data_IF_977327164157
#
_entry.id   IF_977327164157
#
_cell.length_a   1.000
_cell.length_b   1.000
_cell.length_c   1.000
_cell.angle_alpha   90.00
_cell.angle_beta   90.00
_cell.angle_gamma   90.00
#
_symmetry.space_group_name_H-M   'P 1'
#
loop_
_entity.id
_entity.type
_entity.pdbx_description
1 polymer ?
#
# COMPACT_ATOMS: atom_id res chain seq x y z
N UNK A 1 10.02 -5.55 -15.87
CA UNK A 1 9.78 -4.63 -14.92
C UNK A 1 10.50 -4.67 -13.49
N UNK A 2 10.72 -3.79 -13.07
CA UNK A 2 11.08 -3.80 -11.42
C UNK A 2 10.21 -2.87 -10.41
N UNK A 3 9.44 -3.03 -10.00
CA UNK A 3 8.27 -2.30 -9.26
C UNK A 3 8.57 -2.26 -8.00
N UNK A 4 9.22 -1.57 -7.19
CA UNK A 4 9.69 -1.57 -5.78
C UNK A 4 8.36 -0.88 -5.14
N UNK A 5 8.06 -0.83 -4.32
CA UNK A 5 6.84 -1.01 -3.52
C UNK A 5 7.83 -0.95 -2.12
N UNK A 6 7.26 0.74 -1.32
CA UNK A 6 8.22 1.22 -0.01
C UNK A 6 6.90 1.00 0.89
N UNK A 7 7.15 0.29 1.93
CA UNK A 7 6.38 -0.02 2.77
C UNK A 7 6.74 0.20 4.77
N UNK A 8 5.96 0.34 5.13
CA UNK A 8 6.40 0.74 6.81
C UNK A 8 5.00 0.06 7.80
N UNK A 9 5.56 -0.38 8.98
CA UNK A 9 5.20 -0.95 9.79
C UNK A 9 4.82 0.04 10.95
N UNK A 10 3.67 0.47 11.57
CA UNK A 10 2.96 1.58 11.95
C UNK A 10 2.08 0.72 13.44
N UNK A 11 2.35 1.36 14.54
CA UNK A 11 1.70 1.29 15.31
C UNK A 11 -0.11 1.30 14.97
N UNK A 12 -0.69 -0.02 15.63
CA UNK A 12 -2.03 -0.61 15.43
C UNK A 12 -2.99 0.12 15.96
N UNK A 13 -2.74 1.46 16.61
CA UNK A 13 -3.80 2.29 17.55
C UNK A 13 -2.44 3.45 17.85
N UNK A 14 -2.83 4.63 17.33
CA UNK A 14 -2.04 5.60 17.65
C UNK A 14 -2.59 6.39 18.98
N UNK A 15 -3.82 6.30 19.44
CA UNK A 15 -4.57 7.05 20.65
C UNK A 15 -4.19 6.28 21.84
N UNK A 16 -3.28 5.73 21.98
CA UNK A 16 -2.69 5.22 23.35
C UNK A 16 -1.25 4.95 23.65
N UNK A 17 -1.14 6.52 23.96
CA UNK A 17 0.24 7.39 24.39
C UNK A 17 -0.08 6.31 26.06
N UNK A 18 0.69 5.32 26.10
CA UNK A 18 1.22 4.25 27.39
C UNK A 18 2.46 5.71 28.06
N UNK A 19 1.67 6.68 28.43
CA UNK A 19 2.91 7.66 30.13
C UNK A 19 2.80 6.92 31.04
N UNK A 20 3.30 6.25 31.43
CA UNK A 20 4.30 5.96 32.48
C UNK A 20 5.39 7.18 32.82
N UNK A 21 5.12 7.87 33.72
CA UNK A 21 6.14 8.73 34.24
C UNK A 21 6.61 9.36 33.20
N UNK A 22 5.96 9.92 32.19
CA UNK A 22 6.94 11.04 31.08
C UNK A 22 7.73 10.16 30.04
N UNK A 23 7.58 8.72 29.99
CA UNK A 23 8.43 8.05 29.06
C UNK A 23 7.34 6.81 28.34
N UNK A 24 7.74 7.41 26.85
CA UNK A 24 6.79 6.57 25.71
C UNK A 24 7.09 5.55 25.64
N UNK A 25 6.56 4.30 26.13
CA UNK A 25 7.29 2.85 26.02
C UNK A 25 6.65 2.62 24.64
N UNK A 26 7.59 2.81 24.11
CA UNK A 26 7.42 2.32 22.47
C UNK A 26 7.33 0.66 22.36
N UNK A 27 7.97 -0.34 23.18
CA UNK A 27 8.60 -1.47 23.39
C UNK A 27 7.05 -2.70 22.54
N UNK A 28 5.76 -2.06 23.40
CA UNK A 28 4.92 -3.20 23.64
C UNK A 28 3.96 -2.92 22.00
N UNK A 29 3.70 -1.73 21.34
CA UNK A 29 2.54 -1.88 20.52
C UNK A 29 3.06 -2.76 19.31
N UNK A 30 1.85 -3.59 18.75
CA UNK A 30 1.71 -4.10 17.85
C UNK A 30 1.78 -3.26 16.64
N UNK A 31 2.67 -3.66 15.33
CA UNK A 31 2.95 -3.07 14.23
C UNK A 31 1.85 -3.61 13.31
N UNK A 32 1.52 -3.05 12.26
CA UNK A 32 0.54 -3.58 11.44
C UNK A 32 1.30 -2.22 10.24
N UNK A 33 0.70 -3.51 9.07
CA UNK A 33 1.11 -2.01 7.60
C UNK A 33 0.52 -0.87 7.52
N UNK A 34 1.38 0.39 7.45
CA UNK A 34 0.91 1.37 6.87
C UNK A 34 -0.57 0.97 6.43
N UNK A 35 -1.73 1.78 6.31
CA UNK A 35 -2.83 2.00 5.75
C UNK A 35 -2.69 2.27 4.09
N UNK A 36 -2.08 3.61 3.97
CA UNK A 36 -1.79 3.97 3.21
C UNK A 36 -0.38 3.33 1.94
N UNK A 37 0.12 2.34 2.54
CA UNK A 37 0.83 1.11 1.78
C UNK A 37 0.26 0.26 1.18
N UNK A 38 -1.45 0.42 1.09
CA UNK A 38 -2.07 -1.03 1.20
C UNK A 38 -2.55 -0.07 -0.69
N UNK A 39 -2.10 0.69 -0.79
CA UNK A 39 -2.60 1.42 -1.92
C UNK A 39 -1.86 1.10 -2.71
N UNK A 40 -0.72 1.59 -2.63
CA UNK A 40 0.93 1.52 -3.21
C UNK A 40 1.16 -0.13 -3.71
N UNK A 41 0.73 -1.10 -3.04
CA UNK A 41 0.45 -2.32 -3.26
C UNK A 41 -0.26 -2.72 -4.33
N UNK A 42 -1.86 -2.01 -4.34
CA UNK A 42 -2.61 -2.21 -5.61
C UNK A 42 -2.38 -1.56 -6.33
N UNK A 43 -1.69 -0.71 -6.49
CA UNK A 43 -0.98 -0.21 -7.96
C UNK A 43 0.06 -1.02 -8.36
N UNK A 44 0.86 -1.53 -7.39
CA UNK A 44 1.73 -2.58 -8.38
C UNK A 44 1.15 -3.89 -8.72
N UNK A 45 0.00 -4.30 -7.63
CA UNK A 45 -0.25 -5.70 -9.00
C UNK A 45 -1.07 -5.13 -10.31
N UNK A 46 -1.74 -3.52 -10.32
CA UNK A 46 -2.11 -3.27 -11.60
C UNK A 46 -1.30 -3.30 -12.54
N UNK A 47 0.21 -2.85 -12.12
CA UNK A 47 0.99 -2.79 -13.43
C UNK A 47 1.71 -4.06 -13.98
N UNK A 48 1.91 -5.11 -12.76
CA UNK A 48 2.39 -6.55 -13.06
C UNK A 48 1.11 -7.29 -14.07
N UNK A 49 0.27 -6.74 -13.91
CA UNK A 49 -0.81 -7.79 -14.58
C UNK A 49 -0.85 -6.77 -15.89
N UNK A 50 -0.73 -5.92 -16.24
CA UNK A 50 0.05 -4.79 -17.68
C UNK A 50 0.92 -5.28 -18.30
N UNK A 51 1.82 -5.15 -17.41
CA UNK A 51 3.52 -5.05 -18.37
C UNK A 51 4.54 -6.38 -17.65
N UNK A 52 4.13 -6.85 -16.82
CA UNK A 52 4.64 -7.87 -16.33
C UNK A 52 5.56 -7.50 -15.25
N UNK A 53 6.37 -8.51 -14.60
CA UNK A 53 7.57 -7.99 -14.13
C UNK A 53 7.53 -8.81 -12.34
N UNK A 54 8.47 -8.13 -11.73
CA UNK A 54 8.87 -8.19 -10.46
C UNK A 54 8.48 -7.23 -9.41
N UNK A 55 7.43 -7.45 -8.41
CA UNK A 55 7.14 -6.81 -7.24
C UNK A 55 8.07 -6.86 -6.05
N UNK A 56 8.65 -5.97 -5.56
CA UNK A 56 9.70 -5.77 -4.37
C UNK A 56 9.52 -5.10 -3.40
N UNK A 57 9.01 -5.56 -2.12
CA UNK A 57 8.65 -4.99 -1.31
C UNK A 57 9.82 -4.43 -0.25
N UNK A 58 10.06 -3.40 -0.03
CA UNK A 58 11.10 -3.17 0.63
C UNK A 58 10.71 -1.92 1.81
N UNK A 59 11.31 -2.19 2.76
CA UNK A 59 11.26 -1.62 4.12
C UNK A 59 12.47 -1.30 5.26
N UNK A 60 12.23 -0.49 5.85
CA UNK A 60 13.58 0.06 6.85
C UNK A 60 12.72 -0.39 8.29
N UNK A 61 13.28 -1.33 9.27
CA UNK A 61 12.53 -1.29 10.77
C UNK A 61 13.25 -2.39 11.57
N UNK A 62 12.77 -2.52 12.85
CA UNK A 62 13.53 -3.65 13.28
C UNK A 62 12.91 -5.02 13.08
N UNK A 63 13.94 -5.84 12.72
CA UNK A 63 13.23 -7.44 11.96
C UNK A 63 12.28 -8.15 12.91
N UNK A 64 12.61 -8.36 13.92
CA UNK A 64 11.50 -8.87 15.30
C UNK A 64 10.06 -8.21 14.29
N UNK A 65 9.76 -7.11 14.16
CA UNK A 65 8.92 -6.16 14.46
C UNK A 65 8.57 -6.21 12.77
N UNK A 66 8.77 -6.51 11.86
CA UNK A 66 8.78 -6.20 10.43
C UNK A 66 8.49 -7.13 9.54
N UNK A 67 9.15 -8.07 10.02
CA UNK A 67 9.15 -9.50 9.55
C UNK A 67 7.91 -10.55 9.42
N UNK A 68 6.92 -9.99 10.54
CA UNK A 68 5.77 -10.85 10.48
C UNK A 68 4.84 -10.35 9.02
N UNK A 69 4.82 -8.81 9.50
CA UNK A 69 4.07 -8.10 8.21
C UNK A 69 4.15 -8.39 6.92
N UNK A 70 5.64 -8.64 6.24
CA UNK A 70 6.24 -9.01 5.42
C UNK A 70 5.70 -10.38 4.83
N UNK A 71 5.82 -10.82 5.38
CA UNK A 71 5.41 -12.80 5.96
C UNK A 71 3.89 -12.61 4.91
N UNK A 72 3.09 -12.12 5.65
CA UNK A 72 1.76 -11.64 4.92
C UNK A 72 1.66 -11.18 3.53
N UNK A 73 2.71 -10.52 3.30
CA UNK A 73 2.30 -10.13 1.68
C UNK A 73 2.94 -10.89 0.54
N UNK A 74 3.23 -12.28 1.03
CA UNK A 74 3.61 -13.23 0.10
C UNK A 74 2.06 -14.10 -0.35
N UNK A 75 1.32 -14.14 0.88
CA UNK A 75 -0.21 -14.95 0.86
C UNK A 75 -1.02 -14.46 2.19
N UNK A 76 -1.49 -13.05 1.56
CA UNK A 76 -2.51 -12.45 2.75
C UNK A 76 -3.64 -13.29 2.26
N UNK A 77 -4.39 -13.04 3.76
CA UNK A 77 -5.71 -13.88 3.73
C UNK A 77 -6.72 -13.36 2.75
N UNK A 78 -8.10 -13.67 2.32
CA UNK A 78 -9.01 -13.03 2.24
C UNK A 78 -9.53 -12.27 3.22
N UNK A 79 -9.92 -12.65 4.19
CA UNK A 79 -10.42 -11.69 5.38
C UNK A 79 -9.21 -10.28 6.20
N UNK A 80 -7.99 -10.48 5.49
CA UNK A 80 -7.34 -9.93 5.80
C UNK A 80 -7.67 -8.24 5.63
N UNK A 81 -7.52 -7.09 6.55
CA UNK A 81 -7.89 -5.60 5.80
C UNK A 81 -6.93 -5.36 5.23
N UNK A 82 -5.94 -5.46 4.99
CA UNK A 82 -4.48 -5.89 4.41
C UNK A 82 -4.61 -5.99 2.56
N UNK A 83 -5.77 -6.82 2.43
CA UNK A 83 -6.01 -7.67 0.78
C UNK A 83 -7.43 -6.07 0.61
N UNK A 84 -6.78 -6.13 -1.12
CA UNK A 84 -7.47 -5.11 -2.07
C UNK A 84 -8.44 -5.71 -2.68
N UNK A 85 -9.24 -4.42 -3.25
CA UNK A 85 -10.57 -5.13 -4.32
C UNK A 85 -10.34 -5.87 -5.45
N UNK A 86 -8.95 -6.34 -5.53
CA UNK A 86 -8.46 -6.90 -6.75
C UNK A 86 -7.72 -8.30 -6.01
N UNK A 87 -8.15 -9.59 -6.76
CA UNK A 87 -7.58 -11.01 -6.35
C UNK A 87 -5.94 -10.45 -6.58
N UNK A 88 -5.37 -10.89 -5.25
CA UNK A 88 -3.75 -10.37 -5.21
C UNK A 88 -3.11 -12.19 -4.68
N UNK A 89 -2.07 -12.29 -5.92
CA UNK A 89 -1.72 -13.59 -5.94
C UNK A 89 -0.23 -13.50 -4.96
N UNK A 90 0.26 -12.49 -3.87
CA UNK A 90 1.32 -12.18 -3.56
C UNK A 90 2.50 -11.26 -4.07
N UNK A 91 3.10 -10.98 -3.53
CA UNK A 91 4.65 -10.09 -3.77
C UNK A 91 5.37 -11.44 -3.80
N UNK A 92 6.26 -10.79 -4.98
CA UNK A 92 7.27 -11.40 -5.67
C UNK A 92 8.72 -11.61 -4.70
N UNK A 93 8.81 -10.49 -3.93
CA UNK A 93 10.43 -10.63 -3.01
C UNK A 93 9.82 -9.59 -1.74
N UNK A 94 10.59 -9.75 -0.47
CA UNK A 94 10.38 -9.12 0.61
C UNK A 94 11.60 -8.46 0.71
N UNK A 95 12.26 -7.36 1.42
CA UNK A 95 13.80 -7.10 1.20
C UNK A 95 13.25 -6.28 2.76
N UNK A 96 14.28 -6.07 3.89
CA UNK A 96 14.06 -5.79 5.13
C UNK A 96 15.42 -4.79 5.30
N UNK A 97 16.12 -3.61 5.26
CA UNK A 97 16.70 -2.70 5.54
C UNK A 97 16.76 -2.80 7.25
N UNK A 98 17.48 -3.41 7.81
CA UNK A 98 17.96 -4.04 9.51
C UNK A 98 18.88 -3.31 9.69
N UNK A 99 19.49 -2.40 10.72
CA UNK A 99 20.38 -2.15 11.49
C UNK A 99 20.72 -1.51 12.07
N UNK A 100 20.86 -1.11 13.53
CA UNK A 100 21.05 -0.48 14.67
C UNK A 100 21.01 0.49 14.22
N UNK A 101 22.40 1.15 13.20
CA UNK A 101 23.06 2.63 12.57
C UNK A 101 21.52 3.25 11.99
N UNK A 102 20.58 2.25 11.99
CA UNK A 102 19.80 3.35 11.04
C UNK A 102 17.69 3.39 12.26
N UNK A 103 18.24 3.64 13.43
CA UNK A 103 17.04 3.68 14.66
C UNK A 103 17.51 5.28 14.69
N UNK A 104 16.22 5.79 15.16
CA UNK A 104 16.06 7.20 15.37
C UNK A 104 16.35 8.05 13.65
N UNK A 105 15.95 7.66 12.90
CA UNK A 105 16.16 8.01 11.89
C UNK A 105 14.59 9.16 11.53
N UNK A 106 14.70 10.68 11.23
CA UNK A 106 14.29 11.34 10.31
C UNK A 106 14.11 11.10 8.69
N UNK A 107 12.95 11.80 8.12
CA UNK A 107 12.55 11.66 6.78
C UNK A 107 13.81 11.22 5.65
N UNK A 108 14.70 12.07 5.80
CA UNK A 108 15.78 12.43 5.03
C UNK A 108 17.02 11.20 5.16
N UNK A 109 17.53 10.84 6.53
CA UNK A 109 18.20 9.45 6.78
C UNK A 109 17.14 8.45 6.58
N UNK A 110 15.82 8.27 6.54
CA UNK A 110 15.43 7.21 6.37
C UNK A 110 15.17 7.08 4.31
N UNK A 111 14.91 8.02 4.22
CA UNK A 111 14.74 8.06 2.23
C UNK A 111 16.52 7.85 1.51
N UNK A 112 17.64 8.20 2.12
CA UNK A 112 18.87 7.90 2.11
C UNK A 112 19.03 6.26 2.25
N UNK A 113 18.40 6.10 2.98
CA UNK A 113 18.65 4.41 3.44
C UNK A 113 17.46 3.46 2.14
N UNK A 114 16.39 3.82 2.19
CA UNK A 114 15.60 2.91 1.25
C UNK A 114 16.42 3.67 -0.44
N UNK A 115 16.78 4.87 -0.78
CA UNK A 115 17.44 5.01 -1.68
C UNK A 115 19.15 4.07 -1.83
N UNK A 116 19.41 3.64 -1.54
CA UNK A 116 20.35 2.65 -0.98
C UNK A 116 19.98 1.17 -1.33
N UNK A 117 19.42 0.60 -0.40
CA UNK A 117 18.36 -0.53 -0.67
C UNK A 117 18.19 -0.36 -1.98
N UNK A 118 17.56 0.84 -2.86
CA UNK A 118 16.60 -0.09 -4.44
C UNK A 118 18.28 0.21 -5.54
N UNK A 119 19.27 1.15 -4.96
CA UNK A 119 20.23 0.98 -5.55
C UNK A 119 21.19 -0.60 -5.98
N UNK A 120 20.95 -0.88 -4.69
CA UNK A 120 21.38 -2.01 -4.34
C UNK A 120 20.76 -3.27 -5.02
N UNK A 121 19.38 -3.11 -5.36
CA UNK A 121 18.17 -4.03 -5.89
C UNK A 121 18.46 -3.93 -7.35
N UNK A 122 18.77 -2.74 -7.86
CA UNK A 122 19.22 -2.65 -9.26
C UNK A 122 20.73 -3.09 -9.91
N UNK A 123 21.70 -2.76 -9.30
CA UNK A 123 22.92 -3.61 -8.79
C UNK A 123 22.66 -5.07 -9.10
N UNK A 124 22.39 -5.90 -8.27
CA UNK A 124 22.01 -7.27 -8.08
C UNK A 124 21.55 -7.61 -9.22
N UNK A 125 20.38 -6.82 -10.14
CA UNK A 125 20.06 -7.38 -11.13
C UNK A 125 20.88 -7.38 -11.86
N UNK A 126 21.17 -6.30 -12.33
CA UNK A 126 22.35 -5.69 -13.50
C UNK A 126 23.66 -6.81 -13.70
N UNK A 127 24.11 -7.04 -12.03
CA UNK A 127 25.15 -8.22 -12.26
C UNK A 127 24.74 -9.43 -12.32
N UNK A 128 23.78 -9.36 -12.25
CA UNK A 128 22.99 -11.24 -12.69
C UNK A 128 22.85 -11.28 -14.12
N UNK A 129 22.25 -9.95 -15.11
CA UNK A 129 22.81 -10.22 -16.39
C UNK A 129 24.14 -10.03 -17.13
N UNK A 130 24.99 -9.41 -16.34
CA UNK A 130 26.54 -9.27 -16.37
C UNK A 130 26.78 -10.42 -16.44
N UNK A 131 26.75 -11.74 -15.26
CA UNK A 131 27.09 -12.82 -15.03
C UNK A 131 26.44 -13.79 -16.46
N UNK A 132 25.57 -13.74 -16.69
CA UNK A 132 25.15 -14.65 -18.16
C UNK A 132 26.08 -14.05 -19.35
N UNK A 133 26.01 -12.43 -19.13
CA UNK A 133 26.66 -12.14 -20.60
C UNK A 133 28.01 -12.73 -20.57
N UNK A 134 29.20 -12.99 -19.68
CA UNK A 134 29.89 -13.28 -19.74
C UNK A 134 30.36 -14.91 -20.03
N UNK A 135 29.22 -15.75 -19.36
CA UNK A 135 29.08 -16.84 -20.10
C UNK A 135 28.73 -17.49 -21.36
N UNK A 136 28.18 -16.87 -21.72
CA UNK A 136 28.14 -17.05 -23.42
C UNK A 136 29.23 -17.75 -24.18
N UNK A 137 28.86 -18.98 -24.37
CA UNK A 137 29.88 -19.58 -25.05
C UNK A 137 30.41 -20.89 -24.24
N UNK A 138 30.30 -20.64 -23.11
CA UNK A 138 30.85 -21.41 -22.10
C UNK A 138 29.79 -22.73 -21.47
N UNK A 139 29.68 -24.13 -21.45
CA UNK A 139 29.75 -25.03 -20.78
C UNK A 139 28.60 -24.78 -19.36
N UNK A 140 29.03 -23.63 -19.01
CA UNK A 140 28.10 -23.08 -17.49
C UNK A 140 26.75 -22.23 -18.29
N UNK A 141 26.55 -21.87 -18.67
CA UNK A 141 25.48 -20.44 -19.38
C UNK A 141 24.58 -21.91 -18.84
N UNK A 142 23.86 -22.15 -19.22
CA UNK A 142 22.20 -22.69 -19.07
C UNK A 142 22.35 -23.11 -17.29
N UNK A 143 23.16 -23.41 -16.46
CA UNK A 143 23.62 -23.82 -15.12
C UNK A 143 22.94 -22.10 -14.51
N UNK A 144 24.21 -21.66 -14.77
CA UNK A 144 23.75 -19.99 -14.43
C UNK A 144 22.75 -19.68 -14.68
N UNK A 145 22.21 -19.30 -15.92
CA UNK A 145 20.66 -19.31 -16.16
C UNK A 145 19.84 -19.92 -14.94
N UNK A 146 19.79 -20.91 -14.88
CA UNK A 146 18.50 -21.75 -13.71
C UNK A 146 18.88 -21.20 -12.67
N UNK A 147 20.30 -20.95 -12.09
CA UNK A 147 20.93 -20.60 -10.69
C UNK A 147 20.15 -19.32 -10.34
N UNK A 148 20.54 -18.56 -11.57
CA UNK A 148 19.57 -17.25 -11.51
C UNK A 148 17.95 -16.74 -11.58
N UNK A 149 17.55 -17.59 -12.22
CA UNK A 149 16.09 -17.65 -12.15
C UNK A 149 15.03 -18.35 -11.48
N UNK A 150 15.92 -18.87 -10.64
CA UNK A 150 15.35 -19.40 -9.26
C UNK A 150 15.55 -18.71 -8.14
N UNK A 151 16.57 -18.02 -8.36
CA UNK A 151 16.83 -16.79 -7.23
C UNK A 151 16.09 -15.53 -7.76
N UNK A 152 14.98 -15.45 -8.76
CA UNK A 152 14.10 -14.50 -9.34
C UNK A 152 14.85 -13.69 -9.74
N UNK A 153 16.12 -13.64 -10.46
CA UNK A 153 16.72 -12.34 -10.36
C UNK A 153 16.64 -12.22 -12.08
N UNK A 154 16.07 -13.38 -13.24
CA UNK A 154 15.90 -13.13 -14.43
C UNK A 154 14.43 -13.36 -14.98
N UNK A 155 13.89 -12.75 -15.61
CA UNK A 155 12.43 -12.86 -15.43
C UNK A 155 12.25 -14.24 -16.65
N UNK A 156 10.93 -15.10 -16.93
CA UNK A 156 10.68 -15.77 -17.61
C UNK A 156 10.75 -16.06 -19.41
N UNK A 157 11.12 -14.07 -20.11
CA UNK A 157 11.61 -14.01 -20.84
C UNK A 157 13.36 -14.57 -21.69
N UNK A 158 14.24 -14.30 -20.67
CA UNK A 158 15.49 -14.36 -20.72
C UNK A 158 15.25 -15.92 -20.70
N UNK A 159 15.12 -16.84 -19.64
CA UNK A 159 15.33 -18.15 -19.30
C UNK A 159 13.89 -18.77 -18.42
N UNK A 160 13.25 -19.68 -19.04
CA UNK A 160 12.03 -20.42 -18.21
C UNK A 160 12.19 -22.01 -18.16
N UNK A 161 11.61 -22.59 -17.37
CA UNK A 161 11.18 -23.98 -17.08
C UNK A 161 9.71 -23.87 -17.06
N UNK A 162 9.08 -23.50 -17.45
CA UNK A 162 7.72 -23.27 -17.40
C UNK A 162 7.07 -23.93 -18.79
N UNK A 163 6.42 -25.08 -18.55
CA UNK A 163 5.76 -25.67 -19.93
C UNK A 163 4.96 -24.90 -21.03
N UNK A 164 4.13 -23.35 -20.57
CA UNK A 164 3.71 -22.88 -21.34
C UNK A 164 4.45 -21.53 -22.26
N UNK A 165 5.80 -21.35 -21.24
CA UNK A 165 6.68 -20.57 -21.75
C UNK A 165 8.19 -21.46 -22.69
N UNK A 166 7.86 -21.02 -23.98
CA UNK A 166 8.50 -22.20 -24.54
C UNK A 166 10.32 -21.54 -25.39
N UNK A 167 9.29 -20.37 -25.74
CA UNK A 167 10.68 -19.15 -26.62
C UNK A 167 10.96 -18.18 -25.72
N UNK A 168 11.96 -18.35 -24.47
CA UNK A 168 12.49 -17.71 -23.92
C UNK A 168 14.29 -17.41 -24.50
N UNK A 169 14.66 -16.52 -24.42
CA UNK A 169 16.04 -15.58 -24.95
C UNK A 169 16.82 -16.95 -25.42
N UNK A 170 17.15 -18.05 -24.04
CA UNK A 170 17.59 -18.86 -23.97
C UNK A 170 17.37 -19.90 -24.82
N UNK A 171 15.78 -20.24 -24.57
CA UNK A 171 15.47 -21.23 -25.77
C UNK A 171 15.85 -21.22 -27.17
N UNK A 172 15.40 -20.06 -27.97
CA UNK A 172 15.70 -19.61 -29.01
C UNK A 172 16.99 -19.72 -29.77
N UNK A 173 18.32 -19.54 -28.56
CA UNK A 173 19.64 -19.68 -28.54
C UNK A 173 19.89 -21.44 -28.72
N UNK A 174 19.22 -22.27 -27.81
CA UNK A 174 19.36 -23.48 -27.80
C UNK A 174 19.29 -24.12 -28.99
N UNK A 175 18.11 -23.58 -29.29
CA UNK A 175 17.40 -24.03 -30.51
C UNK A 175 18.02 -23.62 -32.42
N UNK A 176 18.87 -22.83 -31.64
CA UNK A 176 19.50 -22.29 -32.93
C UNK A 176 18.64 -20.94 -33.98
N UNK A 177 17.49 -20.43 -33.27
CA UNK A 177 17.00 -19.37 -33.75
C UNK A 177 17.33 -18.30 -33.39
N UNK A 178 18.78 -18.22 -32.83
CA UNK A 178 19.51 -16.53 -32.62
C UNK A 178 20.99 -17.15 -32.64
N UNK A 179 21.82 -16.62 -33.18
CA UNK A 179 23.02 -16.96 -32.82
C UNK A 179 23.61 -15.94 -31.37
N UNK A 180 25.10 -16.06 -31.14
CA UNK A 180 25.55 -15.28 -29.38
C UNK A 180 25.43 -14.21 -29.70
N UNK A 181 25.52 -13.13 -30.69
CA UNK A 181 25.20 -11.98 -31.27
C UNK A 181 23.59 -11.68 -31.17
N UNK A 182 22.90 -11.94 -31.36
CA UNK A 182 21.79 -12.25 -31.17
C UNK A 182 21.34 -12.24 -29.24
N UNK A 183 21.71 -13.50 -28.97
CA UNK A 183 21.68 -13.30 -27.75
C UNK A 183 22.48 -12.11 -26.45
N UNK A 184 23.77 -12.06 -26.95
CA UNK A 184 24.34 -10.59 -26.21
C UNK A 184 23.35 -9.49 -26.58
N UNK A 185 22.94 -9.10 -27.53
CA UNK A 185 21.64 -8.09 -28.10
C UNK A 185 20.68 -8.31 -27.21
N UNK A 186 19.56 -9.34 -27.39
CA UNK A 186 18.64 -9.53 -26.18
C UNK A 186 18.72 -8.99 -24.48
N UNK A 187 19.97 -9.78 -24.33
CA UNK A 187 20.62 -9.68 -22.72
C UNK A 187 20.73 -7.53 -22.31
N UNK A 188 21.50 -7.76 -23.59
CA UNK A 188 21.75 -5.80 -23.26
C UNK A 188 20.29 -5.12 -23.62
N UNK A 189 18.98 -5.27 -24.59
CA UNK A 189 17.97 -4.52 -24.55
C UNK A 189 17.18 -4.67 -23.08
N UNK A 190 17.40 -5.90 -22.63
CA UNK A 190 17.01 -6.22 -20.96
C UNK A 190 17.65 -5.73 -19.93
N UNK A 191 19.13 -5.81 -20.00
CA UNK A 191 19.96 -4.78 -18.88
C UNK A 191 19.14 -3.19 -19.55
N UNK A 192 19.40 -2.20 -20.29
CA UNK A 192 18.92 -1.31 -20.45
C UNK A 192 17.54 -1.30 -19.94
N UNK A 193 16.55 -1.68 -20.37
CA UNK A 193 15.43 -1.62 -19.91
C UNK A 193 15.29 -1.89 -18.35
N UNK A 194 16.13 -2.72 -17.12
CA UNK A 194 16.28 -2.28 -15.89
C UNK A 194 16.32 -0.96 -15.27
N UNK A 195 16.51 -0.09 -16.16
CA UNK A 195 16.58 1.40 -15.82
C UNK A 195 15.28 1.96 -15.93
N UNK A 196 14.07 1.14 -16.61
CA UNK A 196 12.90 1.37 -16.66
C UNK A 196 11.81 1.09 -15.33
N UNK A 197 12.13 1.44 -14.34
CA UNK A 197 11.56 0.81 -13.08
C UNK A 197 10.30 2.17 -12.33
N UNK A 198 9.83 1.36 -11.76
CA UNK A 198 8.97 2.23 -10.84
C UNK A 198 8.83 1.93 -9.35
N UNK A 199 8.86 3.32 -8.50
CA UNK A 199 8.72 3.24 -6.97
C UNK A 199 7.31 3.33 -6.51
N UNK A 200 6.75 2.73 -5.92
CA UNK A 200 5.32 2.95 -5.11
C UNK A 200 5.57 3.63 -3.70
N UNK A 201 5.07 4.26 -3.18
CA UNK A 201 4.80 4.59 -2.03
C UNK A 201 3.06 4.94 -1.31
N UNK A 202 3.14 5.05 -0.21
CA UNK A 202 1.68 5.49 0.72
C UNK A 202 1.93 7.22 0.82
N UNK A 203 1.03 7.76 0.42
CA UNK A 203 0.85 9.07 0.51
C UNK A 203 1.30 10.00 2.08
N UNK A 204 1.59 8.73 3.26
CA UNK A 204 2.09 9.50 4.03
C UNK A 204 1.92 7.88 5.02
N UNK A 205 2.52 8.43 6.36
CA UNK A 205 2.85 6.94 7.36
C UNK A 205 1.23 7.73 8.89
N UNK A 206 0.29 6.91 9.14
CA UNK A 206 -0.11 7.25 10.36
C UNK A 206 0.39 7.62 11.79
N UNK A 207 1.64 7.70 11.81
CA UNK A 207 1.94 7.43 12.78
C UNK A 207 3.31 9.09 12.90
N UNK A 208 3.97 9.40 11.93
CA UNK A 208 4.43 10.43 11.85
C UNK A 208 3.78 11.26 10.58
N UNK A 209 3.25 11.09 9.91
CA UNK A 209 2.34 12.25 8.90
C UNK A 209 3.13 13.24 7.97
N UNK A 210 4.20 12.92 7.81
CA UNK A 210 5.14 13.98 6.92
C UNK A 210 5.03 13.68 5.61
N UNK A 211 4.64 12.35 5.34
CA UNK A 211 4.45 12.72 3.67
C UNK A 211 5.84 12.85 2.60
N UNK A 212 7.01 12.52 3.64
CA UNK A 212 8.12 13.45 2.65
C UNK A 212 9.01 12.26 1.91
N UNK A 213 8.76 11.35 3.09
CA UNK A 213 10.07 9.57 3.00
C UNK A 213 9.67 9.05 0.89
N UNK A 214 8.48 9.36 0.62
CA UNK A 214 8.56 8.92 -0.70
C UNK A 214 9.66 9.82 -1.94
N UNK A 215 8.95 11.47 -1.79
CA UNK A 215 9.33 12.36 -2.74
C UNK A 215 11.42 12.57 -2.59
N UNK A 216 11.77 12.38 -0.95
CA UNK A 216 12.74 12.70 -0.77
C UNK A 216 13.29 10.79 -1.03
N UNK A 217 13.29 10.24 -1.16
CA UNK A 217 13.79 8.69 -1.82
C UNK A 217 14.13 9.15 -2.95
N UNK A 218 13.02 9.22 -4.32
CA UNK A 218 13.50 9.63 -5.53
C UNK A 218 14.47 11.08 -5.60
N UNK A 219 14.67 11.78 -4.73
CA UNK A 219 15.63 12.84 -4.73
C UNK A 219 17.10 11.84 -4.53
N UNK A 220 17.21 11.47 -2.99
CA UNK A 220 18.20 10.70 -2.41
C UNK A 220 19.36 10.00 -4.06
N UNK A 221 18.28 9.36 -4.56
CA UNK A 221 18.12 7.76 -5.24
C UNK A 221 18.76 8.97 -6.86
N UNK A 222 18.18 9.76 -7.22
CA UNK A 222 18.82 10.65 -8.30
C UNK A 222 20.32 11.20 -8.25
N UNK A 223 20.36 11.86 -7.22
CA UNK A 223 21.22 11.74 -6.43
C UNK A 223 22.62 10.61 -7.06
N UNK A 224 22.32 9.81 -6.09
CA UNK A 224 23.45 8.29 -6.61
C UNK A 224 23.24 7.84 -7.73
N UNK A 225 22.58 8.15 -8.58
CA UNK A 225 22.68 7.63 -9.86
C UNK A 225 23.13 8.53 -10.92
N UNK A 226 22.83 10.04 -10.62
CA UNK A 226 23.40 10.71 -11.76
C UNK A 226 22.04 11.42 -12.50
N UNK A 227 20.93 10.87 -12.28
CA UNK A 227 19.68 11.12 -13.03
C UNK A 227 18.39 11.62 -12.46
N UNK A 228 17.53 12.42 -13.07
CA UNK A 228 16.60 12.70 -12.47
C UNK A 228 15.30 11.63 -12.18
N UNK A 229 14.95 11.51 -10.82
CA UNK A 229 13.71 10.32 -10.96
C UNK A 229 12.63 11.62 -10.34
N UNK A 230 11.63 11.50 -11.32
CA UNK A 230 9.85 11.84 -11.47
C UNK A 230 9.39 11.66 -10.11
N UNK A 231 9.13 12.61 -9.40
CA UNK A 231 8.56 12.46 -7.90
C UNK A 231 6.95 13.04 -8.47
N UNK A 232 5.81 11.78 -8.34
CA UNK A 232 4.59 12.51 -8.57
C UNK A 232 3.90 12.37 -6.99
N UNK A 233 2.94 13.05 -6.86
CA UNK A 233 2.50 12.75 -5.18
C UNK A 233 0.84 13.26 -5.78
N UNK A 234 0.18 11.92 -4.50
CA UNK A 234 -1.31 12.46 -4.41
C UNK A 234 -1.84 11.88 -5.75
N UNK A 235 -0.97 10.61 -6.21
CA UNK A 235 -1.95 9.68 -7.24
C UNK A 235 -3.06 9.16 -6.84
N UNK A 236 -4.04 9.24 -7.69
CA UNK A 236 -5.25 8.77 -7.47
C UNK A 236 -5.67 8.01 -8.75
N UNK A 237 -5.32 7.63 -9.69
CA UNK A 237 -5.51 6.82 -10.44
C UNK A 237 -3.90 7.20 -11.52
N UNK A 238 -3.84 6.13 -12.06
CA UNK A 238 -2.57 5.48 -13.41
C UNK A 238 -2.72 4.86 -13.93
N UNK A 239 -1.89 4.96 -15.31
CA UNK A 239 -2.49 3.94 -16.55
C UNK A 239 -0.34 3.76 -17.62
N UNK A 240 -0.51 2.58 -17.14
CA UNK A 240 0.96 2.69 -17.78
C UNK A 240 0.80 2.61 -18.90
N UNK A 241 1.88 2.52 -19.69
CA UNK A 241 1.95 2.66 -21.03
C UNK A 241 2.66 1.08 -21.35
N UNK A 242 2.01 -0.05 -22.31
CA UNK A 242 2.17 -1.15 -22.42
C UNK A 242 3.42 -1.43 -22.91
N UNK A 243 4.59 -0.68 -23.60
CA UNK A 243 5.68 -1.03 -23.64
C UNK A 243 6.61 -0.20 -22.56
N UNK A 244 6.38 0.19 -21.52
CA UNK A 244 6.94 0.40 -20.11
C UNK A 244 7.69 1.55 -20.51
N UNK A 245 7.56 2.77 -21.26
CA UNK A 245 8.12 3.90 -21.33
C UNK A 245 7.52 5.19 -20.12
N UNK A 246 6.65 5.38 -20.28
CA UNK A 246 5.95 6.52 -18.98
C UNK A 246 4.40 6.00 -18.83
N UNK A 247 4.37 6.46 -17.51
CA UNK A 247 2.84 6.27 -16.85
C UNK A 247 2.04 7.54 -16.74
N UNK A 248 1.07 7.28 -17.44
CA UNK A 248 -0.19 8.61 -17.32
C UNK A 248 -0.92 8.73 -15.91
N UNK A 249 -1.09 9.79 -15.26
CA UNK A 249 -0.88 9.69 -13.87
C UNK A 249 -2.26 11.05 -13.52
N UNK A 250 -3.35 10.55 -12.65
CA UNK A 250 -4.33 11.63 -12.13
C UNK A 250 -3.93 11.78 -10.57
N UNK A 251 -3.70 13.37 -10.25
CA UNK A 251 -3.29 13.60 -9.31
C UNK A 251 -4.16 14.94 -8.72
N UNK A 252 -4.58 14.60 -7.34
CA UNK A 252 -5.46 15.91 -6.91
C UNK A 252 -4.52 16.71 -5.65
N UNK A 253 -4.64 17.67 -5.90
CA UNK A 253 -3.87 18.34 -5.11
C UNK A 253 -5.38 19.75 -4.68
N UNK A 254 -6.07 19.48 -3.50
CA UNK A 254 -6.80 20.88 -3.26
C UNK A 254 -8.23 20.35 -4.41
N UNK A 255 -7.95 21.56 -4.56
CA UNK A 255 -9.57 21.48 -5.63
C UNK A 255 -9.21 21.32 -7.11
N UNK A 256 -7.43 20.84 -7.30
CA UNK A 256 -6.97 20.86 -8.97
C UNK A 256 -6.92 19.31 -9.19
N UNK A 257 -7.24 19.14 -9.96
CA UNK A 257 -6.79 17.83 -10.92
C UNK A 257 -5.87 17.73 -11.73
N UNK A 258 -4.58 17.26 -11.54
CA UNK A 258 -3.97 17.29 -13.06
C UNK A 258 -3.55 15.71 -13.51
N UNK A 259 -3.43 15.88 -15.26
CA UNK A 259 -3.03 14.58 -15.94
C UNK A 259 -1.53 14.51 -16.18
N UNK A 260 -0.93 13.98 -15.94
CA UNK A 260 0.35 14.12 -16.04
C UNK A 260 0.91 13.02 -16.36
N UNK A 261 1.62 12.88 -17.77
CA UNK A 261 2.70 11.72 -18.48
C UNK A 261 4.29 11.76 -17.32
N UNK A 262 4.60 10.77 -17.34
CA UNK A 262 5.51 10.95 -16.29
C UNK A 262 6.42 9.37 -16.81
N UNK A 263 7.62 9.93 -17.42
CA UNK A 263 8.81 9.06 -17.78
C UNK A 263 8.86 8.25 -16.56
N UNK A 264 9.49 6.77 -17.11
CA UNK A 264 10.26 6.26 -16.20
C UNK A 264 11.97 6.37 -16.10
N UNK A 265 12.24 6.20 -15.36
CA UNK A 265 12.12 5.55 -13.91
C UNK A 265 11.24 6.79 -13.35
N UNK A 266 10.65 6.05 -11.92
CA UNK A 266 9.64 7.53 -11.11
C UNK A 266 9.05 6.94 -10.08
N UNK A 267 9.36 7.60 -8.78
CA UNK A 267 8.69 7.32 -8.00
C UNK A 267 6.91 8.36 -8.02
N UNK A 268 5.72 7.34 -7.41
CA UNK A 268 4.27 7.85 -7.03
C UNK A 268 3.84 7.37 -5.99
N UNK A 269 3.66 8.46 -5.50
CA UNK A 269 2.88 8.28 -3.57
C UNK A 269 1.73 8.37 -3.79
N UNK A 270 0.53 6.91 -3.69
CA UNK A 270 -0.70 7.05 -3.80
C UNK A 270 -1.22 7.40 -3.13
N UNK A 271 -2.35 8.29 -3.05
CA UNK A 271 -3.64 8.49 -2.38
C UNK A 271 -4.17 8.21 -1.70
N UNK A 272 -5.10 8.44 -0.67
CA UNK A 272 -5.90 6.80 0.26
C UNK A 272 -7.10 6.75 -0.95
N UNK A 273 -7.78 7.38 -1.55
CA UNK A 273 -8.74 7.46 -2.94
C UNK A 273 -8.02 6.65 -3.92
N UNK A 274 -7.15 6.58 -4.22
CA UNK A 274 -6.30 5.47 -5.14
C UNK A 274 -7.47 4.06 -5.61
N UNK A 275 -7.41 4.32 -6.88
CA UNK A 275 -8.38 3.40 -7.38
C UNK A 275 -7.47 2.05 -8.81
N UNK A 276 -7.45 1.34 -8.62
CA UNK A 276 -6.95 0.51 -9.83
C UNK A 276 -7.39 0.51 -10.80
N UNK A 277 -7.09 0.47 -12.27
CA UNK A 277 -7.90 -0.06 -13.05
C UNK A 277 -8.00 -1.24 -13.56
N UNK A 278 -9.12 -2.00 -14.38
CA UNK A 278 -9.10 -2.66 -14.52
C UNK A 278 -8.25 -3.55 -15.85
N UNK A 279 -6.80 -4.52 -15.97
CA UNK A 279 -6.40 -4.63 -17.12
C UNK A 279 -6.45 -5.04 -18.04
N UNK A 280 -6.73 -5.30 -19.53
CA UNK A 280 -7.33 -5.73 -20.35
C UNK A 280 -6.68 -7.25 -20.29
N UNK A 281 -7.63 -7.96 -20.66
CA UNK A 281 -7.22 -9.31 -20.69
C UNK A 281 -5.63 -10.02 -22.04
N UNK A 282 -5.98 -8.50 -22.82
CA UNK A 282 -4.56 -8.43 -23.81
C UNK A 282 -3.18 -8.27 -23.16
N UNK A 283 -3.44 -7.84 -22.23
CA UNK A 283 -2.22 -7.15 -21.60
C UNK A 283 -1.99 -8.22 -20.51
N UNK A 284 -2.45 -9.61 -20.40
CA UNK A 284 -2.30 -10.66 -18.96
C UNK A 284 -1.39 -11.41 -19.77
N UNK A 285 -1.37 -11.98 -21.14
CA UNK A 285 -0.87 -13.39 -22.01
C UNK A 285 1.05 -12.33 -21.89
N UNK A 286 0.79 -11.21 -22.40
CA UNK A 286 2.33 -10.57 -22.62
C UNK A 286 3.27 -10.51 -21.13
N UNK A 287 2.32 -9.85 -20.33
CA UNK A 287 2.70 -9.28 -18.97
C UNK A 287 3.95 -10.70 -17.88
N UNK A 288 2.97 -12.05 -18.60
CA UNK A 288 3.58 -13.50 -17.95
C UNK A 288 4.99 -13.74 -18.39
N UNK A 289 5.28 -13.36 -20.07
CA UNK A 289 6.61 -13.53 -20.03
C UNK A 289 7.38 -12.47 -19.25
N UNK A 290 7.27 -11.02 -18.92
CA UNK A 290 7.76 -10.18 -18.50
C UNK A 290 8.35 -10.71 -16.87
N UNK A 291 7.47 -11.47 -15.85
CA UNK A 291 7.22 -12.05 -14.89
C UNK A 291 8.69 -13.03 -14.60
N UNK A 292 8.83 -12.72 -12.88
CA UNK A 292 9.98 -13.18 -12.50
C UNK A 292 9.82 -14.64 -11.35
N UNK A 293 9.95 -15.86 -11.04
CA UNK A 293 9.84 -16.99 -9.92
C UNK A 293 9.78 -15.67 -8.70
N UNK A 294 8.78 -15.92 -8.37
CA UNK A 294 8.37 -15.34 -6.86
C UNK A 294 9.22 -15.92 -5.55
N UNK A 295 9.92 -15.40 -5.10
CA UNK A 295 10.99 -15.95 -3.76
C UNK A 295 9.70 -16.25 -2.55
N UNK A 296 9.06 -16.83 -2.75
CA UNK A 296 8.08 -17.25 -1.60
C UNK A 296 8.40 -17.27 -0.35
N UNK A 297 8.04 -16.54 0.94
CA UNK A 297 8.68 -17.08 2.19
C UNK A 297 9.48 -16.78 2.83
N UNK A 298 10.34 -15.85 1.83
CA UNK A 298 11.88 -15.56 2.16
C UNK A 298 11.73 -14.12 2.13
N UNK A 299 12.51 -13.41 2.79
CA UNK A 299 12.33 -11.98 3.86
C UNK A 299 14.15 -11.99 3.38
N UNK A 300 14.37 -11.21 2.52
CA UNK A 300 16.14 -11.12 2.61
C UNK A 300 16.49 -9.87 3.67
N UNK A 301 17.43 -9.81 4.44
CA UNK A 301 17.57 -8.60 5.83
C UNK A 301 18.93 -8.14 5.46
N UNK A 302 18.79 -7.03 4.86
CA UNK A 302 20.23 -6.21 4.44
C UNK A 302 20.70 -5.14 5.67
N UNK A 303 21.71 -5.29 6.07
CA UNK A 303 22.72 -4.44 7.01
C UNK A 303 23.24 -3.07 6.21
N UNK A 304 23.72 -2.03 7.18
CA UNK A 304 24.05 -0.78 6.27
C UNK A 304 25.51 -1.27 5.18
N UNK A 305 26.45 -2.03 5.92
CA UNK A 305 27.34 -2.76 4.79
C UNK A 305 27.34 -3.19 3.50
N UNK A 306 26.29 -4.40 3.76
CA UNK A 306 25.36 -4.87 2.49
C UNK A 306 25.56 -3.73 1.40
N UNK A 307 24.09 -2.67 1.86
CA UNK A 307 23.56 -2.00 0.88
C UNK A 307 25.13 -0.58 0.55
N UNK A 308 26.25 -0.90 1.39
CA UNK A 308 27.23 0.34 0.87
C UNK A 308 27.08 1.32 1.55
N UNK A 309 25.97 1.98 2.60
CA UNK A 309 25.59 2.89 2.99
C UNK A 309 26.23 3.62 3.95
N UNK A 310 26.86 4.92 3.74
CA UNK A 310 27.66 5.65 4.60
C UNK A 310 26.51 5.72 5.95
N UNK A 311 27.54 5.68 7.20
CA UNK A 311 26.76 5.35 8.59
C UNK A 311 26.57 6.90 9.08
N UNK A 312 27.22 7.81 8.47
CA UNK A 312 26.97 9.22 8.66
C UNK A 312 26.04 9.89 7.97
N UNK A 313 25.29 9.20 7.38
CA UNK A 313 24.12 9.61 6.87
C UNK A 313 23.04 8.47 6.99
N UNK A 314 23.44 7.58 8.28
CA UNK A 314 21.96 6.89 8.53
C UNK A 314 21.42 7.07 10.07
N UNK A 315 20.65 6.73 10.41
CA UNK A 315 19.75 6.51 11.63
C UNK A 315 19.92 7.92 12.03
N UNK A 316 19.37 8.08 13.36
CA UNK A 316 20.05 9.75 14.00
C UNK A 316 20.87 10.74 13.21
N UNK A 317 21.99 9.97 13.64
CA UNK A 317 22.94 10.85 12.92
C UNK A 317 22.73 11.70 11.75
N UNK A 318 22.29 10.88 10.60
CA UNK A 318 22.43 11.43 9.74
C UNK A 318 20.97 12.07 9.27
N UNK A 319 20.11 12.28 10.49
CA UNK A 319 18.86 13.15 10.76
C UNK A 319 19.31 14.54 10.80
N UNK A 320 19.03 15.02 9.32
CA UNK A 320 18.68 17.20 9.99
C UNK A 320 17.97 17.52 11.11
N UNK A 321 16.95 16.56 11.63
CA UNK A 321 15.76 17.15 12.56
C UNK A 321 16.06 16.07 13.80
N UNK A 322 15.91 16.73 15.12
CA UNK A 322 15.16 15.90 15.91
C UNK A 322 13.95 16.35 16.60
N UNK A 323 13.18 15.27 16.97
CA UNK A 323 11.66 15.26 17.51
C UNK A 323 12.46 15.58 19.03
N UNK A 324 11.52 17.17 19.14
CA UNK A 324 11.45 17.83 20.75
C UNK A 324 10.44 16.61 21.63
N UNK A 325 10.58 17.16 22.90
CA UNK A 325 9.51 16.45 23.98
C UNK A 325 8.16 16.50 23.44
N UNK A 326 7.21 15.19 23.22
CA UNK A 326 5.95 15.28 23.06
C UNK A 326 5.15 15.77 24.12
N UNK A 327 3.69 16.72 23.73
CA UNK A 327 3.07 17.26 24.75
C UNK A 327 1.72 16.85 24.25
N UNK A 328 0.51 16.31 25.35
CA UNK A 328 -0.34 15.83 25.32
C UNK A 328 -1.55 17.19 25.29
N UNK A 329 -1.92 17.41 24.02
CA UNK A 329 -3.30 18.22 23.60
C UNK A 329 -4.59 17.88 24.35
N UNK A 330 -4.92 18.33 25.19
CA UNK A 330 -6.18 17.75 26.22
C UNK A 330 -7.19 18.06 25.13
N UNK A 331 -8.42 17.21 25.05
CA UNK A 331 -9.39 17.14 24.43
C UNK A 331 -10.81 18.02 24.37
N UNK A 332 -10.83 18.47 23.42
CA UNK A 332 -12.18 19.93 23.77
C UNK A 332 -13.32 18.96 24.38
N UNK A 333 -13.94 19.99 25.38
CA UNK A 333 -14.90 19.61 25.88
C UNK A 333 -15.78 19.19 25.37
N UNK A 334 -16.36 18.20 25.41
CA UNK A 334 -17.51 17.53 24.34
C UNK A 334 -18.53 17.46 25.00
N UNK A 335 -19.38 18.34 24.95
CA UNK A 335 -20.94 18.24 25.39
C UNK A 335 -21.84 16.93 24.60
N UNK A 336 -22.17 16.42 25.60
CA UNK A 336 -22.95 15.20 25.18
C UNK A 336 -24.10 15.86 24.79
N UNK A 337 -24.97 15.62 24.24
CA UNK A 337 -26.18 15.75 24.13
C UNK A 337 -27.03 14.37 24.06
N UNK A 338 -27.93 14.03 24.86
CA UNK A 338 -28.43 13.68 25.13
C UNK A 338 -30.17 14.21 24.59
N UNK A 339 -30.73 12.81 23.63
CA UNK A 339 -31.96 13.47 23.32
C UNK A 339 -32.84 12.38 23.28
N UNK A 340 -34.01 11.77 23.25
CA UNK A 340 -35.54 10.84 22.97
C UNK A 340 -35.66 11.63 21.50
N UNK A 341 -36.11 10.34 20.70
CA UNK A 341 -36.65 10.54 19.37
C UNK A 341 -37.91 9.81 19.98
N UNK A 342 -38.75 10.78 19.90
CA UNK A 342 -41.00 10.47 20.41
C UNK A 342 -41.58 9.82 18.61
N UNK A 343 -41.79 9.06 18.66
CA UNK A 343 -42.61 8.47 17.62
C UNK A 343 -43.95 7.85 18.27
N UNK A 344 -45.06 8.22 17.37
CA UNK A 344 -46.54 8.00 17.45
C UNK A 344 -46.34 5.74 17.73
N UNK A 345 -46.55 5.79 18.72
CA UNK A 345 -46.90 4.39 19.16
C UNK A 345 -48.60 3.81 18.07
N UNK A 346 -49.02 4.55 17.49
CA UNK A 346 -50.53 4.08 17.29
C UNK A 346 -50.75 5.74 16.47
N UNK A 347 -52.22 4.65 15.37
CA UNK A 347 -53.07 6.08 14.79
C UNK A 347 -53.45 6.97 15.81
N UNK A 348 -53.68 8.35 15.58
CA UNK A 348 -54.02 8.93 16.67
C UNK A 348 -55.05 10.31 15.79
N UNK A 349 -55.87 9.94 15.85
CA UNK A 349 -57.54 11.18 15.27
C UNK A 349 -56.92 12.57 15.85
N UNK A 350 -57.69 13.84 15.09
CA UNK A 350 -57.96 15.04 15.29
C UNK A 350 -58.45 15.32 16.57
N UNK A 351 -57.77 15.90 17.83
CA UNK A 351 -58.18 15.78 19.37
C UNK A 351 -57.45 17.42 19.40
N UNK A 352 -58.56 17.98 20.48
CA UNK A 352 -58.10 19.34 20.80
C UNK A 352 -57.61 19.74 22.21
N UNK A 353 -56.43 20.24 22.49
CA UNK A 353 -55.98 20.44 23.53
C UNK A 353 -55.21 21.69 24.45
N UNK A 354 -55.31 22.22 24.97
CA UNK A 354 -55.31 23.47 25.41
C UNK A 354 -55.87 24.71 24.32
N UNK A 355 -56.96 24.90 23.68
CA UNK A 355 -57.42 25.50 22.71
C UNK A 355 -57.06 25.20 21.32
N UNK A 356 -55.72 24.39 20.83
CA UNK A 356 -55.99 24.03 19.60
C UNK A 356 -55.63 22.61 19.25
N UNK A 357 -56.50 22.69 17.61
CA UNK A 357 -56.19 21.38 17.40
C UNK A 357 -55.13 20.39 17.01
N UNK A 358 -55.18 19.47 17.39
CA UNK A 358 -53.53 18.85 16.88
C UNK A 358 -53.91 17.43 16.14
N UNK A 359 -53.16 16.69 15.49
CA UNK A 359 -53.27 15.41 14.56
C UNK A 359 -54.62 15.70 12.82
N UNK A 360 -54.15 14.88 12.32
CA UNK A 360 -54.35 13.50 12.77
C UNK A 360 -52.79 12.99 12.87
N UNK A 361 -52.31 11.69 13.22
CA UNK A 361 -51.15 11.61 13.22
C UNK A 361 -50.94 10.20 12.53
N UNK A 362 -50.33 9.39 12.42
CA UNK A 362 -49.96 8.04 11.93
C UNK A 362 -49.16 7.26 12.70
N UNK A 363 -48.78 5.84 13.13
CA UNK A 363 -48.40 5.43 14.13
C UNK A 363 -46.86 5.31 13.13
N UNK A 364 -45.54 5.08 14.13
CA UNK A 364 -44.33 5.64 13.26
C UNK A 364 -44.27 7.11 12.91
N UNK A 365 -44.74 8.02 12.96
CA UNK A 365 -44.72 9.20 12.86
C UNK A 365 -43.93 9.77 13.63
N UNK A 366 -43.01 10.58 13.85
CA UNK A 366 -42.12 11.55 14.44
C UNK A 366 -42.43 12.40 14.67
N UNK A 367 -43.12 12.18 16.75
CA UNK A 367 -43.85 12.91 17.51
C UNK A 367 -43.61 14.65 16.98
N UNK A 368 -44.30 15.74 16.74
CA UNK A 368 -43.65 16.94 16.49
C UNK A 368 -42.96 17.68 17.48
N UNK A 369 -42.86 18.88 17.16
CA UNK A 369 -42.55 19.62 18.80
C UNK A 369 -44.07 20.06 19.44
N UNK A 370 -44.38 18.73 20.08
CA UNK A 370 -45.35 19.30 20.92
C UNK A 370 -45.35 19.59 22.38
N UNK A 371 -46.26 20.34 22.90
CA UNK A 371 -46.47 21.17 24.38
C UNK A 371 -45.85 19.66 25.46
N UNK A 372 -44.62 20.00 26.47
CA UNK A 372 -43.81 19.17 27.19
C UNK A 372 -44.87 18.54 27.75
N UNK A 373 -45.90 19.10 28.60
CA UNK A 373 -47.61 18.79 29.20
C UNK A 373 -48.40 17.78 27.97
N UNK A 374 -48.76 18.01 26.92
CA UNK A 374 -48.80 17.19 26.19
C UNK A 374 -48.38 15.80 25.81
N UNK A 375 -46.73 15.71 25.43
CA UNK A 375 -46.14 14.68 25.65
C UNK A 375 -46.08 13.87 26.31
N UNK A 376 -46.22 14.72 27.86
CA UNK A 376 -46.55 13.79 29.23
C UNK A 376 -47.66 12.70 29.29
N UNK A 377 -48.43 13.82 29.00
CA UNK A 377 -50.31 12.88 28.94
C UNK A 377 -50.04 11.90 27.52
N UNK A 378 -49.81 12.09 26.63
CA UNK A 378 -49.45 11.33 25.31
C UNK A 378 -48.39 9.84 25.87
N UNK A 379 -47.53 9.99 26.24
CA UNK A 379 -46.80 9.05 27.07
C UNK A 379 -47.54 8.47 28.13
N UNK A 380 -48.43 8.81 28.76
CA UNK A 380 -48.44 8.13 29.78
C UNK A 380 -50.33 7.38 29.21
N UNK A 381 -50.80 8.12 28.44
CA UNK A 381 -51.47 7.06 27.24
C UNK A 381 -51.31 6.02 26.33
N UNK A 382 -49.98 6.36 26.77
CA UNK A 382 -49.31 5.18 25.41
C UNK A 382 -49.53 5.54 24.15
N UNK A 383 -49.53 6.82 23.73
CA UNK A 383 -49.53 7.21 22.01
C UNK A 383 -48.29 7.60 21.60
N UNK A 384 -47.31 7.67 22.75
CA UNK A 384 -46.22 8.27 22.18
C UNK A 384 -45.52 7.39 22.63
N UNK A 385 -43.84 6.98 22.45
CA UNK A 385 -42.81 6.05 22.76
C UNK A 385 -41.75 6.75 22.68
N UNK A 386 -40.43 6.25 22.86
CA UNK A 386 -39.42 6.32 22.11
C UNK A 386 -38.72 5.24 21.12
N UNK A 387 -38.44 6.03 19.96
CA UNK A 387 -37.85 5.33 19.33
C UNK A 387 -36.32 4.98 19.83
N UNK A 388 -36.53 3.72 19.39
CA UNK A 388 -35.33 2.69 20.01
C UNK A 388 -34.57 2.26 18.63
N UNK A 389 -33.20 1.71 18.77
CA UNK A 389 -32.53 1.04 17.93
C UNK A 389 -33.07 0.04 17.34
N UNK A 390 -33.97 -0.80 17.82
CA UNK A 390 -34.60 -2.11 17.39
C UNK A 390 -35.74 -1.50 16.61
N UNK A 391 -36.31 -0.54 16.98
CA UNK A 391 -37.26 0.19 15.56
C UNK A 391 -36.20 0.80 14.23
N UNK A 392 -35.25 1.12 14.29
CA UNK A 392 -34.76 1.58 13.68
C UNK A 392 -34.39 0.31 12.85
N UNK A 393 -33.54 -0.83 13.64
CA UNK A 393 -33.39 -2.14 12.27
C UNK A 393 -34.67 -2.63 11.91
N UNK A 394 -35.07 -2.86 12.38
CA UNK A 394 -36.66 -3.48 11.76
C UNK A 394 -37.29 -2.50 10.91
N UNK A 395 -37.16 -1.36 10.71
CA UNK A 395 -37.28 -0.66 9.15
C UNK A 395 -36.66 -0.55 8.71
N UNK A 396 -35.18 -0.80 8.77
CA UNK A 396 -34.45 -0.63 7.51
C UNK A 396 -34.33 -2.47 7.40
N UNK A 397 -34.05 -3.04 7.96
CA UNK A 397 -34.27 -4.60 7.48
C UNK A 397 -35.21 -5.28 7.59
N UNK A 398 -36.43 -5.00 7.58
CA UNK A 398 -37.75 -5.55 7.56
C UNK A 398 -38.20 -7.07 8.65
N UNK A 399 -37.26 -6.73 9.67
CA UNK A 399 -37.55 -8.04 10.77
C UNK A 399 -36.85 -9.03 10.64
N UNK A 400 -35.46 -9.13 9.75
CA UNK A 400 -34.36 -9.81 9.73
C UNK A 400 -33.92 -9.66 10.75
N UNK A 401 -33.67 -10.79 12.20
CA UNK A 401 -33.11 -10.40 13.45
C UNK A 401 -31.34 -10.22 12.93
N UNK A 402 -30.76 -9.24 13.13
CA UNK A 402 -29.14 -9.00 13.01
C UNK A 402 -28.66 -9.52 14.63
N UNK A 403 -28.22 -10.82 14.42
CA UNK A 403 -27.81 -11.06 15.40
C UNK A 403 -26.17 -10.77 15.17
N UNK A 404 -25.88 -9.82 16.19
CA UNK A 404 -24.57 -9.29 16.74
C UNK A 404 -23.67 -10.44 17.12
N UNK A 405 -23.21 -11.41 16.48
CA UNK A 405 -21.89 -12.22 17.20
C UNK A 405 -20.90 -11.01 17.57
N UNK A 406 -20.39 -11.17 18.99
CA UNK A 406 -19.37 -10.54 19.13
C UNK A 406 -18.25 -11.28 19.06
N UNK A 407 -17.12 -11.05 18.37
CA UNK A 407 -16.12 -11.82 18.45
C UNK A 407 -14.87 -11.38 19.32
#
# INVERSE_FOLDING_TARGET
>A
MLIVVLIKGVPARTTQVLTVSGVLKREEMELVLNPHDARALEAAFYLKRVVGGKIICLSMGPEPKISPIMKELFEPKEESRLVPRIIFPGVDHCILLSDRRMAGADTWATSYTLAKGIEKILQIHREAVERLEKAIGSDELYEIAKTLYHNGLIPHEIYSELPTIRDSLLARYRSGQIDEAGLRDGLRRYKDGLGRFIILAGMKTTDGETGNTGPQTAEALGQMMGEIIPSVAFVREMEIDPSGEYVVVLRALGRIIQKLLVPLPCLLTLHTEYEPKIPSPVHLKKARYANYIPQKSRIDVWNAEFIGADPSKLGLMGSPTIVGPGYEVGRPQAQKVIGESLVFARDVERFEWGGKTYGPFKAGDLAPELPVELLREMRAKGWVRVFTLEDMLNELFGGLKVVSRTV
#
